data_IF_080963936008
#
_entry.id   IF_080963936008
#
_cell.length_a   1.000
_cell.length_b   1.000
_cell.length_c   1.000
_cell.angle_alpha   90.00
_cell.angle_beta   90.00
_cell.angle_gamma   90.00
#
_symmetry.space_group_name_H-M   'P 1'
#
loop_
_entity.id
_entity.type
_entity.pdbx_description
1 polymer ?
#
# COMPACT_ATOMS: atom_id res chain seq x y z
N UNK A 1 21.64 -13.06 22.45
CA UNK A 1 20.59 -12.37 22.83
C UNK A 1 19.96 -11.21 24.01
N UNK A 2 20.04 -10.09 24.05
CA UNK A 2 19.75 -9.03 25.65
C UNK A 2 18.12 -8.47 25.09
N UNK A 3 17.47 -8.72 25.83
CA UNK A 3 15.83 -8.18 25.60
C UNK A 3 16.01 -7.53 27.11
N UNK A 4 15.22 -6.41 26.46
CA UNK A 4 14.79 -5.26 27.95
C UNK A 4 13.31 -4.91 27.97
N UNK A 5 12.53 -5.51 28.52
CA UNK A 5 10.96 -5.27 28.45
C UNK A 5 10.59 -3.83 29.55
N UNK A 6 9.84 -3.01 28.59
CA UNK A 6 9.40 -1.88 29.66
C UNK A 6 9.69 -1.44 31.14
N UNK A 7 9.56 -2.70 31.95
CA UNK A 7 9.82 -2.86 33.18
C UNK A 7 10.75 -2.59 33.01
N UNK A 8 12.31 -2.64 33.12
CA UNK A 8 13.50 -2.38 32.90
C UNK A 8 13.84 -4.20 33.07
N UNK A 9 13.20 -4.74 33.22
CA UNK A 9 13.85 -6.48 33.40
C UNK A 9 14.46 -6.66 32.32
N UNK A 10 15.42 -7.68 32.27
CA UNK A 10 16.48 -7.87 31.16
C UNK A 10 16.26 -9.42 31.14
N UNK A 11 16.32 -9.97 29.79
CA UNK A 11 16.42 -11.38 30.20
C UNK A 11 17.31 -11.01 28.97
N UNK A 12 18.10 -12.94 28.83
CA UNK A 12 18.81 -13.04 27.78
C UNK A 12 18.72 -14.52 27.32
N UNK A 13 18.63 -14.96 26.13
CA UNK A 13 18.38 -15.84 25.33
C UNK A 13 19.82 -16.43 24.37
N UNK A 14 19.66 -17.83 24.38
CA UNK A 14 20.80 -18.24 23.07
C UNK A 14 20.38 -17.73 21.95
N UNK A 15 20.94 -17.15 21.19
CA UNK A 15 20.35 -17.11 19.59
C UNK A 15 19.68 -18.49 18.60
N UNK A 16 19.75 -19.15 19.31
CA UNK A 16 19.60 -20.68 18.82
C UNK A 16 17.90 -20.85 19.12
N UNK A 17 17.55 -20.38 20.49
CA UNK A 17 16.36 -20.41 20.53
C UNK A 17 14.98 -19.29 19.87
N UNK A 18 15.90 -18.23 19.29
CA UNK A 18 15.29 -17.61 18.31
C UNK A 18 14.82 -17.21 16.83
N UNK A 19 14.07 -17.25 16.75
CA UNK A 19 13.46 -16.87 15.26
C UNK A 19 13.80 -15.48 14.89
N UNK A 20 14.41 -15.36 14.03
CA UNK A 20 15.11 -13.80 14.10
C UNK A 20 14.88 -13.85 12.19
N UNK A 21 13.66 -12.68 11.88
CA UNK A 21 13.36 -12.41 10.50
C UNK A 21 14.27 -11.16 10.27
N UNK A 22 14.81 -10.48 9.32
CA UNK A 22 15.28 -9.40 9.31
C UNK A 22 14.89 -9.14 7.53
N UNK A 23 14.49 -8.13 7.34
CA UNK A 23 14.23 -7.13 6.23
C UNK A 23 15.67 -5.99 5.88
N UNK A 24 15.84 -5.51 4.77
CA UNK A 24 17.02 -4.55 4.38
C UNK A 24 18.03 -5.18 5.20
N UNK A 25 18.80 -6.10 4.59
CA UNK A 25 19.93 -6.03 5.60
C UNK A 25 21.12 -5.83 4.50
N UNK A 26 22.01 -5.21 5.20
CA UNK A 26 23.01 -4.83 5.03
C UNK A 26 24.54 -5.63 5.04
N UNK A 27 25.42 -4.91 4.63
CA UNK A 27 26.93 -6.45 4.65
C UNK A 27 27.20 -6.97 5.96
N UNK A 28 27.40 -6.37 7.19
CA UNK A 28 27.59 -6.82 8.08
C UNK A 28 26.28 -6.95 9.60
N UNK A 29 25.57 -6.45 8.97
CA UNK A 29 24.54 -6.42 10.44
C UNK A 29 23.41 -6.66 10.95
N UNK A 30 24.03 -7.60 11.94
CA UNK A 30 22.92 -8.47 12.80
C UNK A 30 21.74 -8.23 12.54
N UNK A 31 21.11 -6.71 12.32
CA UNK A 31 19.65 -6.28 12.33
C UNK A 31 19.69 -6.02 10.74
N UNK A 32 18.43 -5.68 10.43
CA UNK A 32 18.11 -4.88 9.17
C UNK A 32 18.27 -3.48 9.29
N UNK A 33 18.62 -2.56 8.08
CA UNK A 33 18.40 -1.41 8.31
C UNK A 33 17.54 -0.95 8.54
N UNK A 34 17.25 0.15 9.13
CA UNK A 34 15.81 1.23 9.07
C UNK A 34 15.50 1.46 7.89
N UNK A 35 13.82 1.52 7.26
CA UNK A 35 13.81 2.66 6.29
C UNK A 35 13.30 4.02 6.45
N UNK A 36 13.98 4.44 7.71
CA UNK A 36 13.68 5.72 8.29
C UNK A 36 14.57 6.70 7.51
N UNK A 37 15.54 6.42 6.89
CA UNK A 37 16.47 7.41 6.26
C UNK A 37 15.96 7.07 5.19
N UNK A 38 16.00 6.49 4.52
CA UNK A 38 15.45 6.58 2.57
C UNK A 38 14.04 7.40 2.84
N UNK A 39 13.00 7.27 4.16
CA UNK A 39 11.64 7.25 3.90
C UNK A 39 11.75 8.89 4.42
N UNK A 40 12.36 9.31 5.40
CA UNK A 40 12.38 11.04 5.97
C UNK A 40 12.41 11.98 4.96
N UNK A 41 13.01 12.05 3.79
CA UNK A 41 13.23 13.62 3.23
C UNK A 41 11.57 12.98 2.02
N UNK A 42 10.72 12.08 1.66
CA UNK A 42 9.57 11.68 1.38
C UNK A 42 8.71 12.29 2.19
N UNK A 43 8.72 12.02 3.91
CA UNK A 43 7.45 12.03 4.46
C UNK A 43 7.94 13.48 4.56
N UNK A 44 8.91 14.37 5.02
CA UNK A 44 8.89 15.87 5.02
C UNK A 44 8.45 16.70 3.91
N UNK A 45 8.54 16.34 3.15
CA UNK A 45 7.36 17.15 1.50
C UNK A 45 6.12 16.31 1.88
N UNK A 46 5.18 15.46 1.95
CA UNK A 46 4.23 14.90 2.48
C UNK A 46 3.69 15.88 3.56
N UNK A 47 4.62 16.40 4.93
CA UNK A 47 4.52 16.86 5.85
C UNK A 47 4.24 18.62 5.49
N UNK A 48 4.81 18.93 5.07
CA UNK A 48 5.09 20.52 4.23
C UNK A 48 4.15 20.66 3.47
N UNK A 49 4.04 19.61 2.45
CA UNK A 49 2.45 19.57 1.28
C UNK A 49 1.09 19.80 2.20
N UNK A 50 0.87 19.45 3.02
CA UNK A 50 0.13 19.26 4.06
C UNK A 50 -0.22 20.47 4.77
N UNK A 51 1.22 20.91 5.44
CA UNK A 51 0.84 22.27 6.04
C UNK A 51 0.40 23.42 5.04
N UNK A 52 1.04 23.38 3.65
CA UNK A 52 1.11 24.23 2.87
C UNK A 52 -0.33 24.67 2.56
N UNK A 53 -1.36 23.25 2.37
CA UNK A 53 -2.63 23.11 2.23
C UNK A 53 -3.65 23.84 3.20
N UNK A 54 -2.95 23.25 4.40
CA UNK A 54 -4.01 23.78 5.92
C UNK A 54 -3.73 25.35 5.88
N UNK A 55 -2.25 25.67 5.22
CA UNK A 55 -2.06 27.40 5.59
C UNK A 55 -2.85 27.79 4.24
N UNK A 56 -2.95 27.16 3.13
CA UNK A 56 -3.90 28.18 1.98
C UNK A 56 -5.28 28.14 2.46
N UNK A 57 -5.95 26.60 3.57
CA UNK A 57 -7.37 27.16 3.47
C UNK A 57 -7.18 28.12 4.74
N UNK A 58 -6.84 28.17 5.84
CA UNK A 58 -6.56 29.25 6.86
C UNK A 58 -6.64 30.70 6.49
N UNK A 59 -5.57 30.93 5.54
CA UNK A 59 -5.37 32.24 4.74
C UNK A 59 -6.78 32.52 3.28
N UNK A 60 -7.20 31.60 2.94
CA UNK A 60 -8.61 31.87 2.41
C UNK A 60 -9.89 32.96 2.86
N UNK A 61 -9.16 32.76 3.95
CA UNK A 61 -10.62 33.84 4.82
C UNK A 61 -9.57 35.09 5.45
N UNK A 62 -8.41 35.31 4.78
CA UNK A 62 -7.52 36.65 4.75
C UNK A 62 -7.65 37.48 4.43
N UNK A 63 -7.40 39.08 4.74
CA UNK A 63 -7.83 40.45 3.90
C UNK A 63 -7.36 40.34 2.39
N UNK A 64 -8.87 40.04 2.00
CA UNK A 64 -8.80 40.32 0.00
C UNK A 64 -8.81 41.69 -0.69
N UNK A 65 -9.25 42.58 0.38
CA UNK A 65 -9.09 43.94 0.15
C UNK A 65 -8.24 44.57 0.88
N UNK A 66 -7.46 45.86 0.10
CA UNK A 66 -7.08 46.75 0.79
C UNK A 66 -7.86 48.27 0.42
N UNK A 67 -8.33 48.56 1.73
CA UNK A 67 -9.36 50.00 1.24
C UNK A 67 -7.61 51.17 1.80
N UNK A 68 -7.72 51.48 0.61
CA UNK A 68 -6.69 53.40 0.93
C UNK A 68 -7.16 54.35 0.54
N UNK A 69 -7.38 54.67 1.99
CA UNK A 69 -8.35 56.50 2.06
C UNK A 69 -7.46 57.26 1.76
N UNK A 70 -7.60 58.43 0.84
CA UNK A 70 -6.91 59.22 0.30
C UNK A 70 -7.32 60.32 1.26
N UNK A 71 -7.77 60.58 1.96
CA UNK A 71 -7.57 61.65 3.44
C UNK A 71 -7.22 61.14 4.42
N UNK A 72 -6.52 62.21 5.40
CA UNK A 72 -6.77 61.90 6.66
C UNK A 72 -7.69 61.93 7.45
N UNK A 73 -8.10 60.67 7.87
CA UNK A 73 -9.06 60.18 8.74
C UNK A 73 -8.59 59.55 10.06
N UNK A 74 -9.57 59.42 11.17
CA UNK A 74 -8.84 58.65 12.47
C UNK A 74 -9.34 57.61 12.55
N UNK A 75 -9.36 56.73 12.91
CA UNK A 75 -8.66 55.06 13.49
C UNK A 75 -9.83 54.57 13.29
N UNK A 76 -10.92 55.44 14.36
CA UNK A 76 -12.41 55.24 14.46
C UNK A 76 -13.23 55.28 13.36
N UNK A 77 -12.90 56.37 12.73
CA UNK A 77 -13.66 56.57 10.70
C UNK A 77 -13.06 55.32 9.72
N UNK A 78 -11.97 55.15 10.25
CA UNK A 78 -11.21 53.99 9.33
C UNK A 78 -12.02 52.96 9.32
N UNK A 79 -11.86 52.36 10.34
CA UNK A 79 -12.43 50.82 11.05
C UNK A 79 -14.38 50.85 10.93
N UNK A 80 -14.53 52.03 10.94
CA UNK A 80 -15.91 52.21 10.52
C UNK A 80 -16.51 51.76 8.92
N UNK A 81 -15.30 52.82 8.23
CA UNK A 81 -15.69 52.77 6.72
C UNK A 81 -15.31 51.19 6.19
N UNK A 82 -14.46 50.78 7.24
CA UNK A 82 -13.81 48.81 6.37
C UNK A 82 -15.45 48.60 6.83
N UNK A 83 -15.51 48.33 7.57
CA UNK A 83 -16.72 47.86 8.20
C UNK A 83 -17.93 47.51 7.27
N UNK A 84 -18.27 49.09 6.80
CA UNK A 84 -19.33 49.41 6.09
C UNK A 84 -19.18 48.21 4.41
N UNK A 85 -17.49 48.65 4.48
CA UNK A 85 -17.46 48.05 2.78
C UNK A 85 -17.07 46.25 3.20
N UNK A 86 -16.80 46.08 3.87
CA UNK A 86 -16.98 44.38 4.12
C UNK A 86 -18.94 44.17 4.42
N UNK A 87 -19.76 44.95 5.09
CA UNK A 87 -21.18 44.76 4.98
C UNK A 87 -21.97 45.07 3.79
N UNK A 88 -21.58 46.22 2.94
CA UNK A 88 -22.07 46.09 2.11
C UNK A 88 -21.55 45.53 0.55
N UNK A 89 -20.26 44.80 0.39
CA UNK A 89 -20.09 44.63 -0.37
C UNK A 89 -19.47 42.99 -0.48
N UNK A 90 -18.83 42.55 0.67
CA UNK A 90 -18.03 41.32 0.95
C UNK A 90 -19.46 40.37 1.70
N UNK A 91 -20.63 40.49 1.43
CA UNK A 91 -21.84 39.71 2.05
C UNK A 91 -22.44 39.16 0.98
N UNK A 92 -22.70 37.53 1.34
CA UNK A 92 -23.15 36.79 0.26
C UNK A 92 -24.45 37.12 -0.03
N UNK A 93 -25.71 37.96 0.55
CA UNK A 93 -26.64 38.50 0.31
C UNK A 93 -26.56 39.06 -0.35
N UNK A 94 -25.59 40.29 -0.89
CA UNK A 94 -25.75 41.46 -1.96
C UNK A 94 -25.48 40.37 -3.73
N UNK A 95 -27.05 40.26 -3.90
CA UNK A 95 -26.95 40.00 -5.39
C UNK A 95 -27.17 40.99 -6.38
N UNK A 96 -26.65 42.54 -6.07
CA UNK A 96 -26.37 43.20 -7.00
C UNK A 96 -25.59 43.67 -7.79
N UNK A 97 -23.95 43.03 -7.92
CA UNK A 97 -22.87 43.15 -8.70
C UNK A 97 -22.49 44.39 -8.92
N UNK A 98 -23.22 45.30 -8.34
CA UNK A 98 -22.20 46.66 -8.16
C UNK A 98 -21.75 47.45 -7.42
N UNK A 99 -21.05 47.81 -6.98
CA UNK A 99 -20.41 48.73 -6.02
C UNK A 99 -19.97 50.45 -6.15
N UNK A 100 -20.48 51.04 -5.79
CA UNK A 100 -20.12 52.27 -5.73
C UNK A 100 -18.84 52.45 -4.80
N UNK A 101 -17.76 53.08 -5.03
CA UNK A 101 -17.14 53.65 -4.17
C UNK A 101 -16.46 55.05 -4.34
N UNK A 102 -16.65 55.61 -2.88
CA UNK A 102 -16.44 57.30 -3.17
C UNK A 102 -14.93 57.74 -3.41
N UNK A 103 -14.95 59.12 -4.47
CA UNK A 103 -13.60 59.24 -4.82
C UNK A 103 -12.24 59.66 -3.73
N UNK A 104 -13.09 59.20 -2.44
CA UNK A 104 -11.87 59.46 -1.43
C UNK A 104 -11.15 57.76 -0.90
N UNK A 105 -11.92 56.85 -1.94
CA UNK A 105 -11.23 55.90 -1.18
C UNK A 105 -10.81 54.94 -2.50
N UNK A 106 -9.58 53.98 -2.73
CA UNK A 106 -9.41 53.40 -3.47
C UNK A 106 -9.41 52.19 -2.91
N UNK A 107 -10.06 51.30 -3.35
CA UNK A 107 -10.13 49.53 -3.76
C UNK A 107 -8.97 48.60 -4.02
N UNK A 108 -8.22 48.05 -4.05
CA UNK A 108 -7.29 46.85 -4.31
C UNK A 108 -7.48 46.09 -3.66
N UNK A 109 -7.84 44.84 -4.83
CA UNK A 109 -8.22 43.50 -4.60
C UNK A 109 -6.80 42.71 -4.45
N UNK A 110 -6.24 42.47 -3.60
CA UNK A 110 -5.04 41.83 -3.04
C UNK A 110 -5.51 40.03 -3.32
N UNK A 111 -4.54 39.84 -4.31
CA UNK A 111 -4.82 38.37 -4.86
C UNK A 111 -3.66 37.33 -3.59
N UNK A 112 -3.81 36.57 -2.85
CA UNK A 112 -3.01 35.97 -1.76
C UNK A 112 -2.24 34.97 -2.61
N UNK A 113 -1.28 34.51 -3.27
CA UNK A 113 -0.75 34.15 -3.72
C UNK A 113 -0.57 32.22 -2.79
N UNK A 114 -1.40 32.37 -2.22
CA UNK A 114 -1.43 30.98 -1.82
C UNK A 114 -0.80 29.72 -2.76
N UNK A 115 0.47 29.48 -2.30
CA UNK A 115 0.40 27.98 -2.46
C UNK A 115 -0.16 26.81 -2.32
N UNK A 116 -0.88 26.68 -3.29
CA UNK A 116 -1.74 25.26 -3.86
C UNK A 116 -0.88 24.12 -4.66
N UNK A 117 -0.56 23.15 -3.40
CA UNK A 117 0.91 21.92 -4.17
C UNK A 117 -0.16 21.70 -5.51
N UNK A 118 0.34 21.35 -6.76
CA UNK A 118 -0.05 20.38 -7.83
C UNK A 118 -0.19 19.00 -7.26
N UNK A 119 -1.62 19.30 -7.67
CA UNK A 119 -2.04 17.23 -8.04
C UNK A 119 -0.75 16.25 -8.68
N UNK A 120 -0.30 16.56 -9.22
CA UNK A 120 0.63 15.77 -9.78
C UNK A 120 1.91 15.88 -8.89
N UNK A 121 2.26 16.73 -8.11
CA UNK A 121 3.36 16.73 -6.89
C UNK A 121 3.04 15.35 -6.32
N UNK A 122 1.61 15.68 -5.46
CA UNK A 122 0.63 14.87 -4.66
C UNK A 122 1.04 13.58 -5.01
N UNK A 123 0.72 13.36 -6.30
CA UNK A 123 0.57 12.10 -7.04
C UNK A 123 1.92 11.54 -7.09
N UNK A 124 2.59 11.57 -7.01
CA UNK A 124 4.15 11.31 -7.70
C UNK A 124 4.85 11.17 -6.31
N UNK A 125 4.59 12.18 -4.98
CA UNK A 125 5.15 11.65 -3.88
C UNK A 125 4.59 10.46 -3.19
N UNK A 126 3.12 10.34 -3.43
CA UNK A 126 2.60 8.72 -2.77
C UNK A 126 2.73 7.61 -4.13
N UNK A 127 3.38 7.57 -5.52
CA UNK A 127 4.07 6.72 -5.83
C UNK A 127 5.26 5.95 -5.58
N UNK A 128 6.08 7.22 -5.08
CA UNK A 128 7.76 6.99 -4.72
C UNK A 128 7.39 6.46 -3.35
N UNK A 129 6.86 6.68 -3.02
CA UNK A 129 6.46 5.54 -1.08
C UNK A 129 5.93 4.43 -1.35
N UNK A 130 5.12 4.33 -2.39
CA UNK A 130 4.49 2.81 -3.06
C UNK A 130 5.69 2.20 -3.40
N UNK A 131 6.42 2.60 -4.03
CA UNK A 131 7.61 2.27 -4.52
C UNK A 131 8.50 1.88 -3.52
N UNK A 132 9.08 2.49 -2.67
CA UNK A 132 9.61 2.15 -1.58
C UNK A 132 8.91 1.45 -1.09
N UNK A 133 8.04 0.80 -0.63
CA UNK A 133 7.14 -0.16 -0.40
C UNK A 133 6.77 -1.57 -1.48
N UNK A 134 7.45 -1.67 -2.48
CA UNK A 134 6.84 -2.20 -3.77
C UNK A 134 5.62 -2.31 -3.71
N UNK A 135 4.93 -1.48 -3.86
CA UNK A 135 3.14 -1.58 -3.71
C UNK A 135 3.02 -0.67 -4.34
N UNK A 136 1.44 -1.11 -4.39
CA UNK A 136 0.70 0.13 -5.54
C UNK A 136 -0.64 0.34 -4.89
N UNK A 137 -1.20 1.61 -5.48
CA UNK A 137 -2.53 2.26 -4.79
C UNK A 137 -3.62 1.26 -5.08
N UNK A 138 -3.42 0.26 -5.99
CA UNK A 138 -4.83 -0.47 -6.25
C UNK A 138 -4.43 -1.80 -5.23
N UNK A 139 -3.45 -1.84 -4.78
CA UNK A 139 -3.38 -3.09 -3.47
C UNK A 139 -3.57 -2.45 -2.53
N UNK A 140 -3.31 -1.16 -2.07
CA UNK A 140 -3.96 -0.54 -0.88
C UNK A 140 -4.83 -0.05 -0.29
N UNK A 141 -5.98 0.07 -1.87
CA UNK A 141 -7.02 0.69 -2.25
C UNK A 141 -8.03 -0.68 -2.47
N UNK A 142 -7.16 -1.98 -2.34
CA UNK A 142 -8.17 -3.41 -2.55
C UNK A 142 -8.61 -3.69 -4.03
N UNK A 143 -8.12 -2.80 -4.67
CA UNK A 143 -8.76 -3.01 -6.15
C UNK A 143 -7.97 -3.56 -7.07
N UNK A 144 -7.05 -4.51 -6.82
CA UNK A 144 -6.22 -5.23 -7.79
C UNK A 144 -6.93 -6.37 -8.46
N UNK A 145 -5.83 -6.55 -9.37
CA UNK A 145 -6.54 -7.89 -10.34
C UNK A 145 -5.59 -9.22 -9.68
N UNK A 146 -6.22 -10.03 -10.18
CA UNK A 146 -5.00 -11.67 -9.69
C UNK A 146 -3.86 -11.50 -9.80
N UNK A 147 -3.01 -11.50 -11.09
CA UNK A 147 -1.92 -10.51 -11.83
C UNK A 147 -1.51 -10.23 -10.43
N UNK A 148 -2.14 -8.75 -10.38
CA UNK A 148 -1.49 -7.72 -9.39
C UNK A 148 -1.22 -7.90 -8.25
N UNK A 149 -2.24 -9.26 -7.75
CA UNK A 149 -2.16 -9.57 -6.45
C UNK A 149 -0.67 -10.58 -6.17
N UNK A 150 -0.76 -11.50 -7.65
CA UNK A 150 0.23 -12.70 -7.19
C UNK A 150 1.76 -11.95 -7.87
N UNK A 151 1.87 -10.76 -7.89
CA UNK A 151 3.34 -10.24 -8.35
C UNK A 151 3.45 -9.37 -6.66
N UNK A 152 2.59 -8.62 -6.41
CA UNK A 152 2.93 -8.06 -4.97
C UNK A 152 3.44 -9.23 -3.66
N UNK A 153 2.40 -10.76 -3.92
CA UNK A 153 3.19 -11.40 -2.97
C UNK A 153 4.13 -12.21 -3.28
N UNK A 154 4.77 -12.13 -4.65
CA UNK A 154 6.10 -13.16 -4.81
C UNK A 154 7.25 -11.94 -4.26
N UNK A 155 6.95 -10.31 -4.76
CA UNK A 155 7.62 -9.51 -3.79
C UNK A 155 8.16 -9.32 -2.78
N UNK A 156 7.02 -9.34 -1.83
CA UNK A 156 6.95 -9.06 -0.42
C UNK A 156 6.93 -9.67 0.64
N UNK A 157 5.87 -10.80 0.00
CA UNK A 157 5.28 -11.87 1.21
C UNK A 157 5.87 -13.35 1.17
N UNK A 158 6.13 -13.49 0.23
CA UNK A 158 6.50 -14.49 -0.79
C UNK A 158 8.55 -14.65 0.41
N UNK A 159 9.35 -13.76 0.10
CA UNK A 159 10.60 -13.69 1.06
C UNK A 159 11.07 -13.50 2.06
N UNK A 160 9.36 -13.21 2.90
CA UNK A 160 9.42 -13.13 4.40
C UNK A 160 8.92 -14.64 4.70
N UNK A 161 8.09 -15.01 4.00
CA UNK A 161 7.61 -16.71 4.32
C UNK A 161 8.61 -17.43 3.91
N UNK A 162 9.34 -17.64 2.82
CA UNK A 162 10.54 -18.44 2.86
C UNK A 162 11.90 -18.48 3.73
N UNK A 163 11.63 -16.83 4.51
CA UNK A 163 13.02 -16.34 5.34
C UNK A 163 12.27 -17.52 6.76
N UNK A 164 11.52 -17.32 7.19
CA UNK A 164 10.43 -17.92 8.00
C UNK A 164 10.66 -19.38 8.35
N UNK A 165 10.09 -19.96 6.68
CA UNK A 165 10.31 -21.42 6.98
C UNK A 165 11.64 -21.97 7.14
N UNK A 166 12.88 -21.06 6.38
CA UNK A 166 14.15 -21.36 6.43
C UNK A 166 14.77 -21.41 8.24
N UNK A 167 14.19 -20.62 9.07
CA UNK A 167 14.75 -20.18 10.11
C UNK A 167 14.14 -21.05 11.02
N UNK A 168 12.68 -21.58 10.69
CA UNK A 168 11.72 -22.66 11.48
C UNK A 168 12.50 -24.09 11.37
N UNK A 169 12.62 -24.01 10.29
CA UNK A 169 13.50 -25.75 10.09
C UNK A 169 14.88 -25.66 10.26
N UNK A 170 15.96 -24.49 10.46
CA UNK A 170 17.19 -24.65 11.16
C UNK A 170 17.10 -24.78 12.87
N UNK A 171 15.92 -24.17 13.23
CA UNK A 171 15.84 -24.03 14.62
C UNK A 171 15.43 -25.13 15.20
N UNK A 172 14.36 -25.53 15.00
CA UNK A 172 13.03 -26.82 15.54
C UNK A 172 13.91 -28.23 15.32
N UNK A 173 14.53 -28.10 14.29
CA UNK A 173 14.83 -29.65 13.69
C UNK A 173 16.43 -29.80 13.61
N UNK A 174 17.16 -30.91 14.28
CA UNK A 174 18.43 -31.25 14.14
C UNK A 174 19.33 -31.16 13.03
N UNK A 175 20.20 -31.65 12.63
CA UNK A 175 20.74 -31.64 11.36
C UNK A 175 20.94 -32.95 10.90
N UNK A 176 20.35 -34.02 11.81
CA UNK A 176 19.80 -35.48 11.51
C UNK A 176 18.05 -35.31 10.56
N UNK A 177 17.89 -35.11 11.62
CA UNK A 177 16.31 -34.69 11.21
C UNK A 177 16.21 -33.80 10.03
N UNK A 178 16.59 -33.04 10.32
CA UNK A 178 16.88 -32.21 8.35
C UNK A 178 17.53 -33.04 7.35
N UNK A 179 18.24 -33.73 7.46
CA UNK A 179 18.92 -34.76 6.24
C UNK A 179 17.74 -35.86 6.09
N UNK A 180 16.65 -36.11 6.81
CA UNK A 180 15.51 -36.99 6.50
C UNK A 180 14.60 -36.36 5.84
N UNK A 181 14.74 -35.20 5.12
CA UNK A 181 14.03 -34.23 4.61
C UNK A 181 12.47 -33.41 5.61
N UNK A 182 12.69 -33.15 6.59
CA UNK A 182 11.87 -32.72 7.51
C UNK A 182 12.14 -31.22 7.40
N UNK A 183 11.17 -30.37 7.23
CA UNK A 183 11.22 -29.09 7.34
C UNK A 183 9.67 -27.99 7.41
N UNK A 184 9.90 -27.16 7.71
CA UNK A 184 8.53 -26.42 8.23
C UNK A 184 8.91 -25.61 6.80
N UNK A 185 7.61 -25.55 6.01
CA UNK A 185 7.22 -24.74 4.81
C UNK A 185 6.08 -23.92 4.94
N UNK A 186 6.56 -22.17 5.20
CA UNK A 186 4.70 -21.25 4.49
C UNK A 186 5.01 -20.79 3.64
N UNK A 187 3.59 -21.50 3.02
CA UNK A 187 3.28 -21.20 1.87
C UNK A 187 1.93 -20.47 1.57
N UNK A 188 1.61 -19.78 0.93
CA UNK A 188 0.30 -19.17 0.66
C UNK A 188 -0.58 -20.02 -0.63
N UNK A 189 -1.48 -20.52 -0.14
CA UNK A 189 -2.09 -21.13 -1.12
C UNK A 189 -2.64 -20.20 -1.98
N UNK A 190 -1.71 -19.88 -3.13
CA UNK A 190 -2.31 -18.48 -4.31
C UNK A 190 -3.43 -19.51 -5.20
N UNK A 191 -3.48 -20.03 -4.87
CA UNK A 191 -5.15 -20.94 -5.73
C UNK A 191 -6.33 -20.26 -4.65
N UNK A 192 -6.03 -20.28 -3.23
CA UNK A 192 -7.32 -19.47 -2.73
C UNK A 192 -7.86 -18.38 -2.92
N UNK A 193 -6.47 -17.56 -3.11
CA UNK A 193 -6.77 -15.70 -3.92
C UNK A 193 -7.25 -16.05 -5.15
N UNK A 194 -7.23 -17.06 -6.16
CA UNK A 194 -7.24 -17.28 -7.57
C UNK A 194 -8.67 -16.89 -7.57
N UNK A 195 -9.12 -16.10 -8.59
CA UNK A 195 -10.48 -15.63 -9.43
C UNK A 195 -10.89 -17.16 -9.70
N UNK A 196 -12.78 -16.82 -9.41
CA UNK A 196 -13.63 -17.90 -9.73
C UNK A 196 -13.41 -18.49 -10.93
N UNK A 197 -13.06 -18.03 -12.08
CA UNK A 197 -12.51 -17.97 -13.31
C UNK A 197 -11.18 -18.88 -13.57
N UNK A 198 -10.79 -18.85 -13.27
CA UNK A 198 -9.23 -19.91 -12.67
C UNK A 198 -9.47 -20.73 -11.76
N UNK A 199 -10.21 -20.77 -10.76
CA UNK A 199 -10.89 -21.80 -10.41
C UNK A 199 -11.47 -23.19 -11.39
N UNK A 200 -12.64 -22.36 -11.61
CA UNK A 200 -13.08 -23.25 -12.66
C UNK A 200 -12.40 -24.05 -13.97
N UNK A 201 -11.46 -23.16 -14.48
CA UNK A 201 -10.77 -23.70 -15.35
C UNK A 201 -9.61 -24.27 -14.85
N UNK A 202 -9.24 -25.15 -13.70
CA UNK A 202 -8.49 -26.35 -12.77
C UNK A 202 -9.53 -27.32 -13.03
N UNK A 203 -10.83 -27.37 -13.45
CA UNK A 203 -11.71 -28.51 -13.60
C UNK A 203 -10.83 -29.54 -14.78
N UNK A 204 -10.34 -28.49 -15.70
CA UNK A 204 -9.24 -29.26 -16.75
C UNK A 204 -8.33 -30.49 -16.23
N UNK A 205 -7.25 -29.96 -14.94
CA UNK A 205 -6.12 -30.41 -14.45
C UNK A 205 -6.53 -31.55 -14.14
N UNK A 206 -8.23 -31.56 -13.34
CA UNK A 206 -8.40 -32.74 -12.74
C UNK A 206 -8.92 -33.64 -14.05
N UNK A 207 -9.54 -33.23 -14.97
CA UNK A 207 -10.05 -33.95 -15.82
C UNK A 207 -8.94 -35.10 -16.72
N UNK A 208 -7.65 -34.40 -16.37
CA UNK A 208 -6.07 -34.78 -17.35
C UNK A 208 -5.66 -35.62 -16.00
N UNK A 209 -6.17 -35.83 -14.71
CA UNK A 209 -5.21 -36.26 -13.57
C UNK A 209 -4.01 -35.55 -13.15
N UNK A 210 -3.95 -34.76 -13.69
CA UNK A 210 -2.98 -34.03 -12.86
C UNK A 210 -3.70 -33.47 -11.36
N UNK A 211 -4.49 -33.28 -10.94
CA UNK A 211 -4.91 -32.62 -9.95
C UNK A 211 -5.93 -34.09 -9.43
N UNK A 212 -5.97 -34.26 -7.94
CA UNK A 212 -7.33 -35.29 -7.27
C UNK A 212 -8.28 -34.25 -7.59
N UNK A 213 -9.85 -34.47 -6.98
CA UNK A 213 -10.57 -33.80 -7.01
C UNK A 213 -10.96 -33.63 -5.59
N UNK A 214 -10.27 -34.17 -4.71
CA UNK A 214 -10.03 -33.53 -3.10
C UNK A 214 -9.32 -32.42 -3.20
N UNK A 215 -8.15 -32.32 -3.76
CA UNK A 215 -6.97 -31.12 -4.31
C UNK A 215 -7.67 -30.01 -4.83
N UNK A 216 -8.80 -30.17 -5.92
CA UNK A 216 -10.01 -29.59 -6.12
C UNK A 216 -10.52 -28.44 -5.22
N UNK A 217 -11.17 -29.84 -4.85
CA UNK A 217 -12.30 -29.18 -3.71
C UNK A 217 -11.43 -28.35 -2.63
N UNK A 218 -9.94 -28.61 -2.22
CA UNK A 218 -9.84 -27.44 -1.03
C UNK A 218 -9.67 -26.16 -1.63
N UNK A 219 -9.08 -26.35 -2.96
CA UNK A 219 -9.24 -25.09 -3.57
C UNK A 219 -10.23 -24.27 -3.62
N UNK A 220 -11.48 -24.78 -3.83
CA UNK A 220 -12.71 -24.09 -3.48
C UNK A 220 -13.67 -23.99 -2.21
N UNK A 221 -12.56 -24.45 -0.75
CA UNK A 221 -12.50 -24.16 0.36
C UNK A 221 -14.09 -25.53 0.77
N UNK A 222 -14.30 -26.64 0.05
CA UNK A 222 -14.91 -27.30 -0.10
C UNK A 222 -14.53 -28.80 0.84
N UNK A 223 -15.35 -29.23 1.85
CA UNK A 223 -15.11 -30.76 2.63
C UNK A 223 -14.35 -31.87 1.62
N UNK A 224 -13.59 -32.43 2.20
CA UNK A 224 -13.43 -33.85 0.90
C UNK A 224 -13.95 -34.74 0.75
N UNK A 225 -14.48 -35.79 0.10
CA UNK A 225 -15.29 -36.40 -0.41
C UNK A 225 -14.63 -37.56 -0.56
N UNK A 226 -15.61 -38.95 -0.16
CA UNK A 226 -14.72 -40.17 -0.61
C UNK A 226 -14.03 -40.70 -1.75
N UNK A 227 -13.18 -41.26 -1.55
CA UNK A 227 -12.48 -41.87 -2.64
C UNK A 227 -12.02 -40.27 -3.77
N UNK A 228 -12.16 -39.04 -3.36
CA UNK A 228 -11.69 -37.84 -3.92
C UNK A 228 -10.01 -37.50 -3.86
N UNK A 229 -9.03 -38.47 -3.28
CA UNK A 229 -7.73 -38.24 -3.06
C UNK A 229 -7.10 -39.23 -4.51
N UNK A 230 -8.16 -40.14 -5.29
CA UNK A 230 -7.72 -40.61 -6.63
C UNK A 230 -7.50 -39.75 -8.22
N UNK A 231 -6.83 -40.02 -8.59
CA UNK A 231 -6.61 -39.40 -9.91
C UNK A 231 -7.65 -39.69 -11.10
N UNK A 232 -8.80 -39.12 -11.21
CA UNK A 232 -9.81 -39.57 -12.32
C UNK A 232 -8.97 -39.06 -14.11
N UNK A 233 -8.95 -39.49 -15.14
CA UNK A 233 -9.31 -39.28 -16.11
C UNK A 233 -10.09 -39.59 -16.98
N UNK A 234 -10.11 -38.77 -17.91
CA UNK A 234 -11.73 -39.11 -18.65
C UNK A 234 -11.45 -40.35 -19.66
N UNK A 235 -12.61 -40.88 -19.91
CA UNK A 235 -11.90 -41.93 -20.92
C UNK A 235 -12.09 -41.56 -22.56
N UNK A 236 -12.01 -40.42 -22.97
CA UNK A 236 -11.64 -39.85 -24.17
C UNK A 236 -10.42 -39.34 -24.45
N UNK A 237 -9.40 -39.33 -23.00
CA UNK A 237 -8.15 -39.17 -23.52
C UNK A 237 -7.56 -40.53 -23.25
N UNK A 238 -6.68 -41.14 -24.77
CA UNK A 238 -5.97 -42.78 -24.66
C UNK A 238 -4.92 -41.80 -24.58
N UNK A 239 -4.02 -42.96 -23.88
CA UNK A 239 -2.49 -42.95 -23.99
C UNK A 239 -1.62 -42.97 -25.31
N UNK A 240 -1.36 -42.07 -26.04
CA UNK A 240 -0.99 -42.28 -27.26
C UNK A 240 0.46 -43.26 -27.23
N UNK A 241 -0.29 -44.58 -27.41
CA UNK A 241 1.16 -45.44 -27.76
C UNK A 241 2.12 -45.08 -28.97
N UNK A 242 3.11 -44.94 -28.32
CA UNK A 242 4.38 -44.39 -29.37
C UNK A 242 4.44 -45.76 -30.06
N UNK A 243 4.63 -45.06 -31.69
CA UNK A 243 4.48 -46.25 -32.82
C UNK A 243 5.89 -47.24 -32.53
N UNK A 244 6.04 -48.28 -31.89
CA UNK A 244 6.58 -49.50 -32.48
C UNK A 244 7.10 -49.11 -34.03
N UNK A 245 8.45 -49.13 -34.19
CA UNK A 245 8.64 -48.93 -35.59
C UNK A 245 8.95 -50.87 -35.22
N UNK A 246 8.57 -51.50 -35.72
CA UNK A 246 8.54 -52.47 -36.29
C UNK A 246 9.26 -53.06 -37.28
N UNK A 247 10.17 -52.62 -37.95
CA UNK A 247 11.04 -52.93 -39.34
C UNK A 247 11.07 -54.29 -39.18
N UNK A 248 10.45 -54.87 -39.95
CA UNK A 248 10.34 -56.55 -40.10
C UNK A 248 11.27 -56.57 -41.68
N UNK A 249 12.07 -57.00 -41.53
CA UNK A 249 13.05 -57.67 -42.63
C UNK A 249 12.51 -58.56 -43.28
#
# INVERSE_FOLDING_TARGET
MRFTNRNGKTVTYPYTDIIHLRQDINENDLFGDSPKDALLPLMEVVTTTDQGIVNAIKNSGTVKWLLKFLSNMRDEDIKSKTKEFTENFLNIDNTGGAAGIDNKVEAQQIDPKDYVPNAAIIDRTTERIYSFFNTNAKIVQSKYTEDEWNAYYESEIEPIALQWSAEDTRKLFNRRERGFGNKIIYSANNLQYASMQTKLNLTRMVDRGALTPNEWREVLNLPPIENGDKAIRRLDTAVVKGGDNDEED
#
